data_IF_892402580380
#
_entry.id   IF_892402580380
#
_cell.length_a   1.000
_cell.length_b   1.000
_cell.length_c   1.000
_cell.angle_alpha   90.00
_cell.angle_beta   90.00
_cell.angle_gamma   90.00
#
_symmetry.space_group_name_H-M   'P 1'
#
loop_
_entity.id
_entity.type
_entity.pdbx_description
1 polymer ?
#
# COMPACT_ATOMS: atom_id res chain seq x y z
N UNK A 1 21.00 -3.69 -12.02
CA UNK A 1 21.85 -5.37 -11.68
C UNK A 1 20.70 -5.87 -10.41
N UNK A 2 20.78 -4.42 -9.37
CA UNK A 2 19.87 -5.21 -8.24
C UNK A 2 18.24 -5.85 -8.49
N UNK A 3 17.46 -5.31 -9.28
CA UNK A 3 16.13 -6.15 -9.87
C UNK A 3 16.34 -7.21 -10.10
N UNK A 4 17.53 -7.68 -10.73
CA UNK A 4 17.37 -9.06 -11.11
C UNK A 4 17.75 -9.91 -9.94
N UNK A 5 18.65 -9.33 -9.21
CA UNK A 5 18.49 -10.15 -7.48
C UNK A 5 17.51 -9.82 -6.91
N UNK A 6 17.03 -8.87 -6.52
CA UNK A 6 15.58 -8.82 -6.39
C UNK A 6 14.35 -9.70 -6.47
N UNK A 7 14.67 -10.10 -7.74
CA UNK A 7 13.80 -11.22 -8.36
C UNK A 7 14.09 -12.23 -8.14
N UNK A 8 15.29 -13.09 -7.62
CA UNK A 8 15.70 -14.14 -7.64
C UNK A 8 15.36 -14.49 -6.43
N UNK A 9 15.58 -13.49 -5.30
CA UNK A 9 14.95 -13.27 -3.25
C UNK A 9 12.91 -13.55 -3.45
N UNK A 10 12.60 -12.78 -4.51
CA UNK A 10 11.64 -13.28 -4.72
C UNK A 10 10.82 -14.32 -5.14
N UNK A 11 11.40 -14.32 -6.17
CA UNK A 11 11.23 -16.11 -7.21
C UNK A 11 11.21 -17.21 -6.04
N UNK A 12 12.56 -17.19 -5.12
CA UNK A 12 12.57 -18.35 -3.81
C UNK A 12 11.56 -17.80 -2.98
N UNK A 13 10.68 -17.19 -2.68
CA UNK A 13 9.58 -16.56 -1.45
C UNK A 13 10.66 -16.01 -0.59
N UNK A 14 11.68 -15.35 -0.68
CA UNK A 14 12.46 -15.30 0.57
C UNK A 14 11.70 -13.18 0.46
N UNK A 15 12.03 -13.01 1.50
CA UNK A 15 11.91 -11.49 1.59
C UNK A 15 13.55 -10.34 1.44
N UNK A 16 13.28 -9.90 0.63
CA UNK A 16 14.10 -8.66 0.07
C UNK A 16 15.09 -8.39 1.31
N UNK A 17 15.61 -8.41 1.23
CA UNK A 17 16.97 -7.45 2.52
C UNK A 17 16.88 -6.25 2.52
N UNK A 18 17.01 -5.49 3.59
CA UNK A 18 16.93 -4.17 3.84
C UNK A 18 17.90 -3.26 3.07
N UNK A 19 19.48 -4.16 2.71
CA UNK A 19 20.44 -3.70 2.09
C UNK A 19 20.15 -3.29 0.65
N UNK A 20 19.48 -4.55 0.18
CA UNK A 20 19.22 -4.64 -1.35
C UNK A 20 17.73 -3.67 -1.68
N UNK A 21 17.00 -3.20 -0.72
CA UNK A 21 16.17 -2.28 -0.91
C UNK A 21 16.81 -1.06 -0.86
N UNK A 22 17.98 -0.67 -0.08
CA UNK A 22 18.18 0.52 -0.14
C UNK A 22 19.04 0.78 -1.29
N UNK A 23 19.72 -0.33 -1.34
CA UNK A 23 20.88 -0.41 -2.94
C UNK A 23 19.53 0.49 -4.04
N UNK A 24 18.48 -0.46 -4.30
CA UNK A 24 17.81 -0.03 -5.14
C UNK A 24 16.69 1.32 -5.00
N UNK A 25 16.50 1.66 -3.62
CA UNK A 25 16.52 3.45 -3.44
C UNK A 25 17.36 4.79 -3.92
N UNK A 26 18.70 3.72 -3.63
CA UNK A 26 19.54 4.72 -4.73
C UNK A 26 19.97 5.21 -5.95
N UNK A 27 19.69 3.80 -6.73
CA UNK A 27 20.01 3.79 -7.94
C UNK A 27 18.12 4.55 -8.69
N UNK A 28 17.02 4.42 -7.91
CA UNK A 28 15.98 4.53 -8.25
C UNK A 28 16.13 6.78 -8.08
N UNK A 29 16.29 7.18 -7.22
CA UNK A 29 16.42 8.70 -6.27
C UNK A 29 18.37 9.27 -7.28
N UNK A 30 18.78 8.40 -7.95
CA UNK A 30 20.04 9.15 -8.40
C UNK A 30 19.25 9.18 -10.28
N UNK A 31 18.03 9.24 -10.61
CA UNK A 31 17.52 9.37 -11.98
C UNK A 31 17.20 10.68 -12.41
N UNK A 32 17.18 11.17 -13.31
CA UNK A 32 17.17 12.69 -13.65
C UNK A 32 15.47 13.49 -13.42
N UNK A 33 14.52 12.51 -13.26
CA UNK A 33 13.40 13.00 -12.52
C UNK A 33 13.29 13.28 -10.94
N UNK A 34 14.09 13.05 -10.23
CA UNK A 34 14.53 12.94 -8.77
C UNK A 34 15.53 14.39 -8.32
N UNK A 35 15.63 14.88 -9.64
CA UNK A 35 16.91 16.17 -9.29
C UNK A 35 16.05 16.99 -8.58
N UNK A 36 14.50 17.46 -8.60
CA UNK A 36 13.82 18.18 -7.96
C UNK A 36 13.24 17.61 -6.77
N UNK A 37 13.67 16.32 -6.34
CA UNK A 37 13.38 15.62 -5.05
C UNK A 37 12.52 14.30 -5.48
N UNK A 38 12.10 13.89 -4.30
CA UNK A 38 11.14 12.56 -4.88
C UNK A 38 10.11 12.55 -3.20
N UNK A 39 9.20 11.72 -3.44
CA UNK A 39 8.86 11.30 -2.50
C UNK A 39 8.30 10.03 -2.14
N UNK A 40 8.94 9.17 -1.01
CA UNK A 40 8.92 7.68 -0.66
C UNK A 40 7.58 7.50 0.25
N UNK A 41 7.01 6.41 -0.67
CA UNK A 41 5.59 6.06 -0.19
C UNK A 41 5.59 4.51 0.27
N UNK A 42 5.20 4.44 1.61
CA UNK A 42 5.28 2.84 1.90
C UNK A 42 7.07 2.85 2.63
N UNK A 43 7.76 3.48 2.61
CA UNK A 43 9.30 3.34 2.91
C UNK A 43 10.06 4.42 3.39
N UNK A 44 10.83 4.53 4.62
CA UNK A 44 10.93 2.99 5.35
C UNK A 44 9.70 2.55 6.31
N UNK A 45 9.84 1.36 6.39
CA UNK A 45 9.06 0.90 7.16
C UNK A 45 9.28 0.07 8.84
N UNK A 46 10.58 0.60 8.57
CA UNK A 46 11.37 0.15 10.30
C UNK A 46 12.64 0.88 10.08
N UNK A 47 12.74 0.54 12.05
CA UNK A 47 13.74 1.92 12.22
C UNK A 47 15.18 1.38 11.40
N UNK A 48 15.46 0.08 11.18
CA UNK A 48 16.53 -0.37 10.82
C UNK A 48 16.83 -0.06 9.01
N UNK A 49 15.54 0.46 8.31
CA UNK A 49 15.51 0.83 6.99
C UNK A 49 15.75 2.32 7.00
N UNK A 50 15.29 3.06 8.17
CA UNK A 50 15.60 4.66 8.05
C UNK A 50 17.27 4.98 8.89
N UNK A 51 17.75 4.39 9.51
CA UNK A 51 18.58 4.35 9.87
C UNK A 51 19.61 3.96 8.89
N UNK A 52 19.26 2.71 7.98
CA UNK A 52 20.22 2.54 6.69
C UNK A 52 20.35 3.95 5.66
N UNK A 53 19.04 4.11 5.42
CA UNK A 53 18.94 5.97 4.61
C UNK A 53 19.74 6.71 4.82
N UNK A 54 19.93 6.87 6.48
CA UNK A 54 20.72 8.03 6.83
C UNK A 54 22.14 7.62 6.92
N UNK A 55 22.47 6.32 6.90
CA UNK A 55 24.14 5.60 6.98
C UNK A 55 24.28 6.08 4.73
N UNK A 56 23.66 6.22 4.48
CA UNK A 56 23.33 5.97 2.52
C UNK A 56 23.21 7.34 2.13
N UNK A 57 23.17 8.44 3.06
CA UNK A 57 23.34 9.76 2.45
C UNK A 57 21.71 9.84 2.01
N UNK A 58 20.88 9.08 1.94
CA UNK A 58 19.98 9.64 1.36
C UNK A 58 19.14 10.61 2.50
N UNK A 59 18.96 11.56 1.87
CA UNK A 59 18.02 13.33 2.43
C UNK A 59 16.67 13.02 2.61
N UNK A 60 16.38 13.33 3.51
CA UNK A 60 14.84 13.54 3.73
C UNK A 60 14.84 14.73 4.32
N UNK A 61 13.54 15.88 4.04
CA UNK A 61 13.08 16.95 4.75
C UNK A 61 12.37 17.28 5.79
N UNK A 62 10.83 16.13 4.76
CA UNK A 62 10.16 16.06 5.80
C UNK A 62 9.71 15.08 5.90
N UNK A 63 8.97 14.30 7.18
CA UNK A 63 8.31 13.26 7.40
C UNK A 63 6.80 13.81 7.70
N UNK A 64 5.94 13.08 6.66
CA UNK A 64 4.35 13.37 6.46
C UNK A 64 3.56 12.55 6.98
N UNK A 65 2.76 13.24 8.17
CA UNK A 65 1.73 11.82 8.79
C UNK A 65 0.51 12.32 8.03
N UNK A 66 -0.53 11.50 7.75
CA UNK A 66 -1.48 11.90 7.12
C UNK A 66 -2.55 11.02 8.28
N UNK A 67 -2.54 11.88 9.23
CA UNK A 67 -3.78 11.46 10.40
C UNK A 67 -4.74 11.36 9.86
N UNK A 68 -5.54 10.37 10.24
CA UNK A 68 -6.82 9.98 9.94
C UNK A 68 -7.51 8.93 11.47
N UNK A 69 -8.94 9.66 11.83
CA UNK A 69 -9.09 8.54 12.94
C UNK A 69 -9.42 7.53 12.21
N UNK A 70 -9.09 6.20 13.21
CA UNK A 70 -9.47 4.66 12.58
C UNK A 70 -10.51 4.32 12.01
N UNK A 71 -11.84 4.76 12.77
CA UNK A 71 -12.95 4.84 12.31
C UNK A 71 -13.17 5.40 11.10
N UNK A 72 -13.09 6.42 10.78
CA UNK A 72 -12.65 6.56 9.41
C UNK A 72 -12.52 5.45 8.40
N UNK A 73 -10.95 5.56 8.47
CA UNK A 73 -10.46 4.04 7.90
C UNK A 73 -10.98 3.09 7.77
N UNK A 74 -11.69 2.69 8.91
CA UNK A 74 -12.45 1.13 9.07
C UNK A 74 -13.94 1.41 8.38
N UNK A 75 -14.81 2.46 8.35
CA UNK A 75 -16.00 2.96 7.89
C UNK A 75 -15.98 3.07 5.78
N UNK A 76 -14.42 3.39 5.96
CA UNK A 76 -13.58 3.88 4.44
C UNK A 76 -13.48 1.94 3.74
N UNK A 77 -12.50 1.64 4.81
CA UNK A 77 -12.36 0.34 3.37
C UNK A 77 -13.36 -1.15 4.03
N UNK A 78 -14.41 -1.00 5.20
CA UNK A 78 -15.22 -2.49 4.90
C UNK A 78 -16.55 -1.93 4.40
N UNK A 79 -16.62 -0.30 3.79
CA UNK A 79 -17.72 0.05 3.03
C UNK A 79 -17.77 -0.61 1.41
N UNK A 80 -16.17 -0.98 1.15
CA UNK A 80 -16.22 -1.44 -0.07
C UNK A 80 -16.91 -2.98 -0.91
N UNK A 81 -17.40 -2.76 -1.85
CA UNK A 81 -17.90 -3.47 -2.41
C UNK A 81 -16.98 -3.90 -3.52
N UNK A 82 -17.21 -5.34 -4.26
CA UNK A 82 -16.46 -5.08 -5.80
C UNK A 82 -17.84 -6.83 -6.70
N UNK A 83 -17.30 -6.38 -7.76
CA UNK A 83 -17.65 -7.50 -8.47
C UNK A 83 -17.03 -8.18 -9.06
N UNK A 84 -16.60 -9.35 -8.73
CA UNK A 84 -15.94 -10.40 -8.97
C UNK A 84 -15.01 -10.41 -10.56
N UNK A 85 -16.42 -10.87 -11.45
CA UNK A 85 -16.06 -11.12 -12.78
C UNK A 85 -15.63 -9.71 -13.42
N UNK A 86 -15.84 -8.64 -13.01
CA UNK A 86 -15.70 -7.30 -14.00
C UNK A 86 -14.34 -6.12 -12.97
N UNK A 87 -14.20 -6.60 -12.11
CA UNK A 87 -13.42 -5.29 -10.92
C UNK A 87 -14.06 -4.21 -11.16
N UNK A 88 -15.27 -3.61 -11.21
CA UNK A 88 -16.19 -2.84 -10.61
C UNK A 88 -16.31 -2.93 -8.95
N UNK A 89 -16.10 -1.73 -8.65
CA UNK A 89 -16.33 -1.27 -7.32
C UNK A 89 -17.37 -0.37 -6.90
N UNK A 90 -17.92 -0.55 -5.91
CA UNK A 90 -19.18 0.00 -4.91
C UNK A 90 -18.50 -0.17 -3.65
N UNK A 91 -18.97 1.43 -3.05
CA UNK A 91 -19.04 1.35 -1.58
C UNK A 91 -20.42 1.81 -0.92
N UNK A 92 -20.85 1.57 0.16
CA UNK A 92 -22.21 1.19 0.47
C UNK A 92 -22.60 2.63 0.92
N UNK A 93 -21.85 4.03 0.66
CA UNK A 93 -22.30 5.28 1.11
C UNK A 93 -21.82 6.05 -0.06
N UNK A 94 -20.22 6.25 -0.31
CA UNK A 94 -19.89 7.08 -1.13
C UNK A 94 -20.33 6.67 -2.78
N UNK A 95 -20.59 5.21 -2.85
CA UNK A 95 -20.92 5.01 -4.44
C UNK A 95 -21.87 3.30 -4.12
N UNK A 96 -23.00 3.88 -3.85
CA UNK A 96 -23.60 2.88 -3.39
C UNK A 96 -24.65 2.15 -4.77
N UNK A 97 -24.66 0.53 -5.31
CA UNK A 97 -24.94 -0.09 -6.02
C UNK A 97 -26.39 0.26 -5.88
N UNK A 98 -27.04 0.38 -6.97
CA UNK A 98 -28.79 0.49 -7.55
C UNK A 98 -29.60 -0.31 -6.52
N UNK A 99 -29.07 -1.67 -6.91
CA UNK A 99 -29.63 -2.78 -5.85
C UNK A 99 -28.82 -3.04 -4.80
N UNK A 100 -28.71 -3.40 -3.93
CA UNK A 100 -28.05 -3.32 -2.73
C UNK A 100 -27.44 -5.05 -2.81
N UNK A 101 -26.00 -5.06 -2.47
CA UNK A 101 -25.36 -6.51 -3.32
C UNK A 101 -25.32 -6.67 -4.43
N UNK A 102 -25.98 -5.83 -5.49
CA UNK A 102 -25.92 -6.18 -6.89
C UNK A 102 -25.27 -5.61 -7.10
N UNK A 103 -24.28 -6.15 -8.79
CA UNK A 103 -23.65 -5.14 -9.83
C UNK A 103 -24.83 -4.53 -10.72
N UNK A 104 -24.75 -3.25 -10.61
CA UNK A 104 -25.22 -2.62 -12.18
C UNK A 104 -25.68 -2.50 -13.52
N UNK A 105 -24.99 -3.17 -13.85
CA UNK A 105 -24.86 -3.94 -15.55
C UNK A 105 -25.38 -5.40 -15.25
N UNK A 106 -24.54 -6.35 -14.97
CA UNK A 106 -24.62 -7.77 -14.94
C UNK A 106 -25.68 -8.00 -13.70
N UNK A 107 -26.74 -7.22 -12.65
CA UNK A 107 -27.22 -7.91 -11.76
C UNK A 107 -26.60 -9.42 -10.19
N UNK A 108 -25.14 -9.22 -11.06
CA UNK A 108 -24.43 -10.37 -9.85
C UNK A 108 -23.65 -10.08 -8.78
N UNK A 109 -23.59 -10.86 -7.53
CA UNK A 109 -23.59 -10.52 -6.03
C UNK A 109 -22.16 -9.50 -5.95
N UNK A 110 -22.28 -8.69 -5.52
CA UNK A 110 -21.41 -8.16 -4.78
C UNK A 110 -20.42 -9.02 -3.72
N UNK A 111 -18.94 -8.74 -3.96
CA UNK A 111 -18.48 -9.26 -2.38
C UNK A 111 -17.53 -8.06 -1.87
N UNK A 112 -17.31 -8.65 -0.45
CA UNK A 112 -16.34 -7.95 0.31
C UNK A 112 -14.77 -8.39 0.13
N UNK A 113 -13.90 -7.56 -0.57
CA UNK A 113 -12.67 -8.86 -0.11
C UNK A 113 -11.85 -9.06 0.92
N UNK A 114 -10.99 -10.28 1.33
CA UNK A 114 -11.34 -10.53 2.61
C UNK A 114 -10.25 -9.39 3.42
N UNK A 115 -9.14 -8.58 2.69
CA UNK A 115 -8.77 -7.26 3.49
C UNK A 115 -9.20 -6.20 3.95
N UNK A 116 -10.67 -5.81 3.26
CA UNK A 116 -11.23 -5.03 3.55
C UNK A 116 -12.24 -5.76 4.54
N UNK A 117 -12.41 -6.47 5.17
CA UNK A 117 -13.23 -6.79 6.30
C UNK A 117 -12.94 -6.39 7.66
N UNK A 118 -13.73 -5.23 8.47
CA UNK A 118 -13.68 -4.87 9.33
C UNK A 118 -12.32 -4.96 10.29
N UNK A 119 -12.42 -6.42 10.58
CA UNK A 119 -11.63 -7.68 11.53
C UNK A 119 -9.76 -7.18 11.56
N UNK A 120 -9.70 -7.22 10.08
CA UNK A 120 -8.78 -7.57 9.30
C UNK A 120 -8.03 -6.14 8.94
N UNK A 121 -8.97 -4.74 8.73
CA UNK A 121 -8.57 -3.35 8.77
C UNK A 121 -8.27 -3.23 10.14
N UNK A 122 -9.05 -3.58 11.47
CA UNK A 122 -8.62 -3.12 12.59
C UNK A 122 -6.79 -3.76 12.90
N UNK A 123 -6.95 -4.96 12.34
CA UNK A 123 -5.82 -5.52 12.63
C UNK A 123 -4.53 -4.55 12.01
N UNK A 124 -5.03 -4.54 11.12
CA UNK A 124 -3.66 -3.95 10.33
C UNK A 124 -3.30 -2.62 10.72
N UNK A 125 -4.14 -1.72 10.94
CA UNK A 125 -4.41 -0.16 11.69
C UNK A 125 -3.26 -0.62 13.06
N UNK A 126 -3.81 -1.56 13.56
CA UNK A 126 -2.77 -2.03 15.18
C UNK A 126 -1.42 -2.69 15.04
N UNK A 127 -0.72 -2.96 13.96
CA UNK A 127 -0.06 -3.01 13.52
C UNK A 127 1.02 -1.91 13.19
N UNK A 128 -0.03 -1.07 12.34
CA UNK A 128 0.86 0.19 11.73
C UNK A 128 1.40 1.26 12.64
N UNK A 129 0.43 1.45 13.96
CA UNK A 129 0.46 2.22 14.85
C UNK A 129 1.52 1.38 16.21
#
# INVERSE_FOLDING_TARGET
>A
ALGLEAKSVMDAGQLVSDDLIIGLVKERIAQDDCVKGFLLDGFPRTIPQADAMVANGIEIDHVIEIDVPDEEIVKRMSGRRVHSGSGRVYHLVYNPPKVEGKDDVTGDDLAIRPDDEETTVRKRLGIYH
#
